data_IF_276788947854
#
_entry.id   IF_276788947854
#
_cell.length_a   1.000
_cell.length_b   1.000
_cell.length_c   1.000
_cell.angle_alpha   90.00
_cell.angle_beta   90.00
_cell.angle_gamma   90.00
#
_symmetry.space_group_name_H-M   'P 1'
#
loop_
_entity.id
_entity.type
_entity.pdbx_description
1 polymer ?
#
# COMPACT_ATOMS: atom_id res chain seq x y z
N UNK A 1 5.65 -0.40 1.28
CA UNK A 1 4.53 0.02 1.83
C UNK A 1 3.49 0.46 0.73
N UNK A 2 4.08 1.20 -0.52
CA UNK A 2 3.27 1.55 -1.63
C UNK A 2 2.63 0.04 -2.17
N UNK A 3 4.03 -0.85 -2.79
CA UNK A 3 3.51 -2.13 -3.29
C UNK A 3 2.11 -2.57 -2.92
N UNK A 4 2.78 -2.88 -0.93
CA UNK A 4 1.69 -4.15 -0.08
C UNK A 4 0.14 -3.11 -0.12
N UNK A 5 0.28 -1.81 -0.40
CA UNK A 5 -1.02 -1.41 -0.14
C UNK A 5 -2.18 -1.86 -1.16
N UNK A 6 -1.66 -2.46 -2.53
CA UNK A 6 -2.72 -2.94 -3.50
C UNK A 6 -3.29 -4.10 -3.03
N UNK A 7 -2.60 -4.73 -1.75
CA UNK A 7 -3.23 -5.88 -1.07
C UNK A 7 -4.48 -5.66 -0.19
N UNK A 8 -4.92 -4.74 -0.16
CA UNK A 8 -5.68 -4.06 1.00
C UNK A 8 -5.90 -4.62 2.34
N UNK A 9 -4.49 -4.56 3.05
CA UNK A 9 -4.15 -5.65 4.69
C UNK A 9 -4.00 -4.25 4.99
N UNK A 10 -3.81 -4.44 6.33
CA UNK A 10 -3.80 -3.88 7.53
C UNK A 10 -1.89 -3.29 7.58
N UNK A 11 -1.61 -1.93 7.47
CA UNK A 11 0.28 -1.68 7.73
C UNK A 11 0.47 -1.24 8.96
N UNK A 12 0.99 -1.31 9.90
CA UNK A 12 1.89 -0.35 10.62
C UNK A 12 3.36 0.10 10.63
N UNK A 13 3.24 1.00 10.81
CA UNK A 13 4.54 1.45 10.45
C UNK A 13 5.31 1.57 12.21
N UNK A 14 6.31 1.02 11.87
CA UNK A 14 7.51 1.35 13.48
C UNK A 14 8.59 2.07 12.53
N UNK A 15 8.60 3.42 13.01
CA UNK A 15 9.66 4.74 12.88
C UNK A 15 9.86 5.41 13.57
N UNK A 16 11.16 4.73 14.35
CA UNK A 16 11.60 4.75 15.52
C UNK A 16 12.76 5.86 15.33
N UNK A 17 13.67 6.14 14.29
CA UNK A 17 14.32 7.26 13.84
C UNK A 17 13.75 8.70 13.16
N UNK A 18 12.51 8.59 12.52
CA UNK A 18 11.83 8.92 11.69
C UNK A 18 12.27 10.61 11.54
N UNK A 19 12.83 11.38 12.41
CA UNK A 19 13.49 12.91 12.15
C UNK A 19 15.04 12.43 11.73
N UNK A 20 15.69 11.44 12.04
CA UNK A 20 17.04 11.58 11.44
C UNK A 20 16.94 11.16 10.12
N UNK A 21 15.58 9.72 9.69
CA UNK A 21 15.94 9.49 8.60
C UNK A 21 15.28 10.20 7.66
N UNK A 22 14.60 11.82 8.07
CA UNK A 22 14.04 12.91 7.02
C UNK A 22 15.15 13.92 6.77
N UNK A 23 15.34 13.82 7.39
CA UNK A 23 16.71 15.07 7.72
C UNK A 23 17.99 14.54 7.08
N UNK A 24 18.66 13.30 7.00
CA UNK A 24 19.94 12.89 6.48
C UNK A 24 19.59 11.96 4.71
N UNK A 25 18.30 11.63 4.69
CA UNK A 25 17.69 11.07 3.49
C UNK A 25 17.06 11.89 2.83
N UNK A 26 16.29 12.67 2.87
CA UNK A 26 15.27 13.58 2.06
C UNK A 26 14.20 12.73 1.84
N UNK A 27 12.99 13.15 1.85
CA UNK A 27 11.35 12.42 1.91
C UNK A 27 10.67 13.31 0.08
N UNK A 28 10.21 12.45 -0.66
CA UNK A 28 9.19 13.24 -0.94
C UNK A 28 7.72 13.03 -0.60
N UNK A 29 7.73 12.43 0.33
CA UNK A 29 6.23 11.79 1.22
C UNK A 29 6.42 12.03 2.84
N UNK A 30 5.37 12.94 3.66
CA UNK A 30 5.46 12.92 4.96
C UNK A 30 4.87 12.40 5.06
N UNK A 31 5.78 11.12 5.97
CA UNK A 31 4.63 9.86 6.62
C UNK A 31 4.33 9.72 7.61
N UNK A 32 4.69 11.09 8.41
CA UNK A 32 3.90 11.22 9.53
C UNK A 32 2.20 12.26 9.41
N UNK A 33 2.24 12.65 8.75
CA UNK A 33 0.89 13.24 7.81
C UNK A 33 -0.05 12.60 7.29
N UNK A 34 0.79 11.67 6.40
CA UNK A 34 -0.60 10.90 5.48
C UNK A 34 -0.29 9.15 5.40
N UNK A 35 -0.11 8.69 6.85
CA UNK A 35 0.05 7.57 6.80
C UNK A 35 -1.06 6.41 6.32
N UNK A 36 0.34 5.00 6.13
CA UNK A 36 -0.96 4.04 5.30
C UNK A 36 -1.72 3.01 6.80
N UNK A 37 -1.25 3.65 8.36
CA UNK A 37 -2.23 2.92 8.98
C UNK A 37 -1.36 3.73 10.49
N UNK A 38 -1.63 3.14 11.33
CA UNK A 38 -0.60 3.42 12.96
C UNK A 38 0.91 3.90 12.90
N UNK A 39 1.49 4.57 13.26
CA UNK A 39 2.76 4.76 13.40
C UNK A 39 3.12 4.66 14.49
N UNK A 40 4.13 3.76 14.87
CA UNK A 40 4.79 3.39 16.08
C UNK A 40 6.32 4.20 16.24
N UNK A 41 6.85 5.02 17.27
CA UNK A 41 7.84 5.28 17.34
C UNK A 41 8.95 4.66 18.05
N UNK A 42 8.56 3.83 19.12
CA UNK A 42 8.95 2.49 20.58
C UNK A 42 8.23 1.48 20.38
N UNK A 43 8.88 0.31 20.54
CA UNK A 43 8.66 -0.99 20.78
C UNK A 43 7.58 -1.02 21.59
N UNK A 44 7.14 -0.11 22.53
CA UNK A 44 5.77 -0.15 23.71
C UNK A 44 4.57 0.07 22.56
N UNK A 45 4.58 1.62 22.02
CA UNK A 45 3.97 1.73 20.94
C UNK A 45 3.18 0.55 19.77
N UNK A 46 4.09 -0.18 19.36
CA UNK A 46 4.11 -1.00 18.58
C UNK A 46 3.36 -2.10 18.95
N UNK A 47 3.61 -2.51 20.48
CA UNK A 47 3.08 -3.67 20.77
C UNK A 47 1.90 -3.35 21.55
N UNK A 48 1.47 -1.95 22.19
CA UNK A 48 -0.45 -1.12 21.88
C UNK A 48 -0.91 -1.30 20.71
N UNK A 49 -0.44 -0.60 19.99
CA UNK A 49 -1.32 -1.05 18.48
C UNK A 49 -1.48 -2.50 18.64
N UNK A 50 -0.84 -3.56 18.69
CA UNK A 50 -1.31 -5.08 18.46
C UNK A 50 -2.05 -5.24 19.42
N UNK A 51 -1.84 -5.00 20.30
CA UNK A 51 -2.82 -5.57 21.83
C UNK A 51 -3.92 -4.93 21.85
N UNK A 52 -4.33 -4.01 21.13
CA UNK A 52 -5.77 -2.70 21.25
C UNK A 52 -6.43 -3.38 19.81
N UNK A 53 -5.41 -3.87 18.95
CA UNK A 53 -6.06 -4.08 17.86
C UNK A 53 -6.12 -3.07 16.58
N UNK A 54 -5.27 -1.68 17.31
CA UNK A 54 -5.60 -0.44 16.26
C UNK A 54 -5.39 -0.70 15.04
N UNK A 55 -4.68 -1.50 14.80
CA UNK A 55 -4.50 -2.05 13.34
C UNK A 55 -5.55 -2.36 12.29
N UNK A 56 -6.29 -2.71 12.60
CA UNK A 56 -7.46 -3.03 11.90
C UNK A 56 -8.95 -2.19 12.38
N UNK A 57 -8.94 -1.08 13.13
CA UNK A 57 -9.79 -0.15 13.59
C UNK A 57 -10.57 0.64 12.50
N UNK A 58 -11.49 1.58 12.73
CA UNK A 58 -11.59 2.32 11.54
C UNK A 58 -11.09 3.32 10.95
N UNK A 59 -10.13 3.78 11.92
CA UNK A 59 -9.51 4.96 11.53
C UNK A 59 -8.07 4.56 10.80
N UNK A 60 -7.27 3.09 10.98
CA UNK A 60 -6.60 2.42 10.36
C UNK A 60 -7.46 1.49 8.71
N UNK A 61 -8.53 1.58 8.49
CA UNK A 61 -9.14 1.52 7.36
C UNK A 61 -9.50 2.91 6.69
N UNK A 62 -9.53 3.81 6.98
CA UNK A 62 -9.95 5.47 6.60
C UNK A 62 -8.42 5.97 6.10
N UNK A 63 -7.47 5.53 6.94
CA UNK A 63 -5.87 6.21 6.41
C UNK A 63 -5.29 5.19 5.49
N UNK A 64 -5.31 3.69 5.60
CA UNK A 64 -5.17 2.55 3.97
C UNK A 64 -5.93 3.02 3.11
N UNK A 65 -7.34 3.80 3.44
CA UNK A 65 -8.42 3.81 1.97
C UNK A 65 -7.69 5.55 1.57
N UNK A 66 -7.28 6.08 1.99
CA UNK A 66 -6.77 7.32 1.73
C UNK A 66 -5.50 7.33 0.85
N UNK A 67 -4.44 6.48 1.69
CA UNK A 67 -2.98 5.62 0.82
C UNK A 67 -3.51 5.23 -0.41
N UNK A 68 -4.09 4.30 -0.39
CA UNK A 68 -4.60 3.62 -1.85
C UNK A 68 -5.22 4.29 -2.66
N UNK A 69 -6.01 5.63 -2.18
CA UNK A 69 -6.34 6.42 -3.29
C UNK A 69 -5.32 7.08 -3.76
N UNK A 70 -4.33 7.57 -3.08
CA UNK A 70 -3.44 8.79 -3.78
C UNK A 70 -2.36 7.83 -4.70
N UNK A 71 -1.99 6.45 -3.85
CA UNK A 71 -0.62 6.37 -4.36
C UNK A 71 -0.88 4.82 -5.20
N UNK A 72 -1.97 3.75 -5.39
CA UNK A 72 -2.55 2.96 -5.83
C UNK A 72 -3.05 3.18 -7.34
N UNK A 73 -2.85 4.36 -8.07
CA UNK A 73 -4.07 4.69 -9.48
C UNK A 73 -3.95 3.87 -10.25
N UNK A 74 -2.38 3.65 -10.53
CA UNK A 74 -1.77 2.64 -12.12
C UNK A 74 -1.52 1.25 -12.02
N UNK A 75 -1.55 0.39 -10.75
CA UNK A 75 -0.96 -0.51 -10.45
C UNK A 75 -2.52 -1.77 -10.48
N UNK A 76 -3.29 -2.03 -11.28
CA UNK A 76 -4.41 -2.93 -11.90
C UNK A 76 -3.73 -4.44 -12.04
N UNK A 77 -2.85 -4.45 -12.39
CA UNK A 77 -2.33 -6.00 -12.96
C UNK A 77 -2.36 -6.01 -14.14
N UNK A 78 -2.37 -4.75 -14.91
CA UNK A 78 -2.21 -5.22 -16.57
C UNK A 78 -1.06 -4.30 -17.49
N UNK A 79 -0.01 -4.00 -16.03
CA UNK A 79 1.28 -2.84 -16.69
C UNK A 79 1.58 -4.08 -17.46
N UNK A 80 2.14 -5.21 -17.14
CA UNK A 80 2.78 -5.88 -18.35
C UNK A 80 2.50 -6.10 -19.44
N UNK A 81 1.05 -6.62 -19.23
CA UNK A 81 0.77 -6.57 -20.97
C UNK A 81 0.14 -5.37 -21.77
N UNK A 82 0.22 -4.16 -20.97
CA UNK A 82 0.26 -2.39 -21.48
C UNK A 82 1.61 -2.38 -22.52
N UNK A 83 2.99 -2.73 -22.03
CA UNK A 83 4.37 -3.08 -22.19
C UNK A 83 4.93 -3.86 -23.26
N UNK A 84 4.03 -4.75 -23.23
CA UNK A 84 4.13 -5.69 -24.74
C UNK A 84 3.36 -5.35 -25.58
N UNK A 85 2.16 -5.48 -25.70
CA UNK A 85 1.21 -4.37 -26.73
C UNK A 85 2.10 -3.38 -27.31
N UNK A 86 2.54 -2.43 -26.27
CA UNK A 86 3.20 -1.40 -27.26
C UNK A 86 4.08 -0.87 -27.77
N UNK A 87 5.49 -1.95 -26.39
CA UNK A 87 6.65 -1.87 -27.27
C UNK A 87 7.25 -2.72 -28.44
N UNK A 88 6.60 -3.98 -27.71
CA UNK A 88 6.67 -5.52 -29.03
C UNK A 88 6.10 -5.84 -30.23
N UNK A 89 4.33 -5.03 -29.76
CA UNK A 89 3.55 -5.63 -30.93
C UNK A 89 3.26 -4.13 -31.68
N UNK A 90 4.34 -3.29 -31.20
CA UNK A 90 3.69 -2.14 -31.48
C UNK A 90 2.08 -1.30 -31.61
N UNK A 91 1.04 -1.84 -30.72
CA UNK A 91 0.00 -1.52 -30.70
C UNK A 91 -0.12 0.26 -30.41
N UNK A 92 -1.08 0.30 -31.30
CA UNK A 92 -1.08 2.56 -30.77
C UNK A 92 -1.98 2.45 -29.34
N UNK A 93 -1.20 3.55 -29.09
CA UNK A 93 -2.25 3.87 -27.13
C UNK A 93 -3.37 3.44 -27.35
N UNK A 94 -4.55 4.12 -28.12
CA UNK A 94 -5.98 3.76 -28.19
C UNK A 94 -6.27 2.38 -28.06
N UNK A 95 -5.73 1.54 -28.75
CA UNK A 95 -6.06 -0.05 -28.55
C UNK A 95 -5.21 -0.59 -26.99
N UNK A 96 -4.85 0.16 -26.55
CA UNK A 96 -3.95 -0.41 -24.97
C UNK A 96 -5.68 -0.63 -24.04
N UNK A 97 -5.20 -1.69 -22.77
CA UNK A 97 -6.28 -1.39 -22.38
C UNK A 97 -6.61 -0.60 -21.21
N UNK A 98 -7.72 -0.21 -21.14
CA UNK A 98 -7.19 1.11 -19.70
C UNK A 98 -7.08 0.65 -18.60
N UNK A 99 -6.75 1.53 -17.74
CA UNK A 99 -6.38 1.45 -16.39
C UNK A 99 -7.77 1.21 -15.74
N UNK A 100 -7.85 0.39 -14.87
CA UNK A 100 -8.85 -0.39 -14.15
C UNK A 100 -8.98 0.58 -12.57
N UNK A 101 -10.25 1.31 -12.54
CA UNK A 101 -10.69 2.17 -11.49
C UNK A 101 -10.44 1.27 -10.19
N UNK A 102 -9.74 1.84 -8.94
CA UNK A 102 -9.15 1.40 -7.80
C UNK A 102 -10.45 0.58 -7.13
N UNK A 103 -11.42 0.97 -7.26
CA UNK A 103 -12.77 0.37 -6.90
C UNK A 103 -13.40 -0.77 -7.26
N UNK A 104 -12.86 -0.99 -8.78
CA UNK A 104 -13.12 -2.11 -9.53
C UNK A 104 -12.23 -3.65 -9.45
N UNK A 105 -11.05 -3.36 -8.53
CA UNK A 105 -10.15 -4.14 -8.22
C UNK A 105 -10.26 -4.86 -7.43
N UNK A 106 -10.07 -6.22 -7.47
CA UNK A 106 -10.17 -7.15 -6.62
C UNK A 106 -8.78 -7.51 -5.63
N UNK A 107 -8.48 -7.16 -4.98
CA UNK A 107 -6.82 -7.37 -4.15
C UNK A 107 -6.96 -8.49 -3.98
N UNK A 108 -5.83 -9.41 -4.35
CA UNK A 108 -5.06 -11.01 -4.09
C UNK A 108 -5.95 -11.23 -2.68
N UNK A 109 -6.30 -12.81 -2.90
CA UNK A 109 -6.36 -13.38 -1.64
C UNK A 109 -5.37 -13.46 -0.32
N UNK A 110 -5.84 -13.60 0.88
CA UNK A 110 -4.80 -13.55 1.69
C UNK A 110 -4.64 -15.25 1.75
N UNK A 111 -3.34 -15.35 1.86
CA UNK A 111 -2.49 -16.80 2.16
C UNK A 111 -3.59 -17.63 2.79
N UNK A 112 -3.99 -18.81 2.37
CA UNK A 112 -4.50 -19.43 3.01
C UNK A 112 -3.89 -19.68 4.42
N UNK A 113 -3.51 -20.20 5.51
CA UNK A 113 -3.11 -20.43 7.03
C UNK A 113 -3.08 -22.48 6.76
N UNK A 114 -2.36 -22.62 5.95
CA UNK A 114 -1.50 -24.35 5.93
C UNK A 114 -1.50 -24.39 7.46
N UNK A 115 -2.59 -24.99 7.84
CA UNK A 115 -2.68 -25.69 9.36
C UNK A 115 -2.32 -26.89 8.90
N UNK A 116 -0.55 -27.01 10.25
CA UNK A 116 -0.46 -28.00 9.97
C UNK A 116 -1.16 -28.69 10.97
N UNK A 117 -1.05 -30.30 10.51
CA UNK A 117 -1.76 -31.62 10.74
C UNK A 117 -0.99 -31.90 11.67
#
# INVERSE_FOLDING_TARGET
>A
MFDYANLDRPIVIYADDWEVYRQSRGVYFDLMAEPPGPVARTPEELAAVFRERAYADAESTALRAGFRARFCEFDDGRAAERVVRRVLLGEPPQALPPVLPLAERVPAPAAVTLVRS
#
